data_IF_917795539127
#
_entry.id   IF_917795539127
#
_cell.length_a   1.000
_cell.length_b   1.000
_cell.length_c   1.000
_cell.angle_alpha   90.00
_cell.angle_beta   90.00
_cell.angle_gamma   90.00
#
_symmetry.space_group_name_H-M   'P 1'
#
loop_
_entity.id
_entity.type
_entity.pdbx_description
1 polymer ?
#
# COMPACT_ATOMS: atom_id res chain seq x y z
N UNK A 1 15.51 -10.85 14.27
CA UNK A 1 15.78 -9.73 13.68
C UNK A 1 14.78 -9.21 13.21
N UNK A 2 13.91 -8.07 14.05
CA UNK A 2 12.59 -7.08 14.47
C UNK A 2 12.60 -5.73 14.26
N UNK A 3 12.09 -5.06 13.27
CA UNK A 3 11.69 -3.62 13.53
C UNK A 3 12.91 -2.87 12.55
N UNK A 4 13.02 -2.50 11.59
CA UNK A 4 12.94 -1.18 11.34
C UNK A 4 12.75 -1.19 9.78
N UNK A 5 11.42 -0.48 9.74
CA UNK A 5 10.89 -0.21 8.22
C UNK A 5 11.54 1.20 7.69
N UNK A 6 13.17 0.88 7.45
CA UNK A 6 13.51 2.10 5.81
C UNK A 6 11.95 1.75 5.07
N UNK A 7 11.54 2.78 4.74
CA UNK A 7 10.65 3.43 3.63
C UNK A 7 11.88 3.69 2.32
N UNK A 8 12.03 2.73 1.50
CA UNK A 8 12.62 2.43 0.43
C UNK A 8 12.01 3.70 -0.75
N UNK A 9 12.01 5.06 -0.62
CA UNK A 9 11.54 6.15 -1.49
C UNK A 9 12.88 6.55 -1.82
N UNK A 10 12.61 6.90 -3.40
CA UNK A 10 13.41 7.12 -3.98
C UNK A 10 12.80 7.27 -5.15
N UNK A 11 14.10 8.61 -6.55
CA UNK A 11 14.06 8.32 -7.69
C UNK A 11 14.48 6.71 -8.24
N UNK A 12 13.60 6.38 -8.86
CA UNK A 12 13.66 5.16 -9.65
C UNK A 12 14.33 5.31 -11.14
N UNK A 13 15.66 4.18 -11.22
CA UNK A 13 16.55 4.32 -11.77
C UNK A 13 16.51 2.84 -12.52
N UNK A 14 17.29 3.08 -13.73
CA UNK A 14 16.72 1.76 -14.61
C UNK A 14 18.53 1.68 -15.29
N UNK A 15 18.63 0.59 -15.18
CA UNK A 15 20.37 -0.17 -15.99
C UNK A 15 20.23 -0.60 -17.11
N UNK A 16 20.48 0.21 -18.35
CA UNK A 16 20.48 -0.45 -19.83
C UNK A 16 21.40 0.36 -20.48
N UNK A 17 21.76 -0.49 -21.65
CA UNK A 17 23.09 -0.35 -22.46
C UNK A 17 24.40 0.29 -21.68
N UNK A 18 24.37 -0.58 -19.99
CA UNK A 18 25.85 0.03 -19.45
C UNK A 18 26.11 0.93 -18.58
N UNK A 19 24.78 1.60 -18.85
CA UNK A 19 24.82 2.80 -18.52
C UNK A 19 22.93 2.86 -17.33
N UNK A 20 23.14 3.96 -16.32
CA UNK A 20 22.39 4.39 -15.67
C UNK A 20 21.47 5.45 -16.31
N UNK A 21 20.32 5.36 -15.83
CA UNK A 21 19.26 6.49 -16.22
C UNK A 21 17.80 6.14 -15.50
N UNK A 22 16.95 7.49 -16.09
CA UNK A 22 15.77 7.57 -15.13
C UNK A 22 14.39 7.20 -15.63
N UNK A 23 13.03 6.78 -15.45
CA UNK A 23 11.96 6.80 -15.72
C UNK A 23 11.07 7.99 -16.06
N UNK A 24 10.55 8.29 -17.09
CA UNK A 24 9.62 9.35 -17.33
C UNK A 24 8.57 9.43 -16.63
N UNK A 25 8.06 10.58 -16.00
CA UNK A 25 6.67 10.11 -15.59
C UNK A 25 5.31 10.46 -16.03
N UNK A 26 5.71 10.85 -17.39
CA UNK A 26 4.51 10.65 -18.59
C UNK A 26 3.83 9.40 -18.24
N UNK A 27 2.50 8.91 -18.32
CA UNK A 27 1.56 7.90 -18.07
C UNK A 27 2.27 6.62 -16.64
N UNK A 28 3.28 7.18 -15.84
CA UNK A 28 3.39 6.84 -14.67
C UNK A 28 2.83 6.32 -13.61
N UNK A 29 2.22 5.34 -13.17
CA UNK A 29 1.36 4.87 -12.20
C UNK A 29 1.59 4.02 -10.91
N UNK A 30 0.72 3.98 -10.08
CA UNK A 30 0.97 3.19 -8.73
C UNK A 30 0.69 1.41 -9.07
N UNK A 31 0.63 0.70 -10.43
CA UNK A 31 0.43 -0.28 -11.02
C UNK A 31 1.83 -0.43 -11.77
N UNK A 32 3.04 0.96 -11.90
CA UNK A 32 3.96 0.60 -12.89
C UNK A 32 5.44 0.81 -11.76
N UNK A 33 4.98 1.07 -10.14
CA UNK A 33 5.40 1.42 -8.91
C UNK A 33 5.13 -0.31 -8.39
N UNK A 34 4.09 -0.71 -8.70
CA UNK A 34 4.05 -2.16 -7.97
C UNK A 34 5.40 -2.80 -8.80
N UNK A 35 5.55 -2.92 -9.92
CA UNK A 35 6.12 -3.41 -10.89
C UNK A 35 8.00 -3.20 -10.56
N UNK A 36 8.25 -1.74 -10.34
CA UNK A 36 9.66 -1.39 -9.69
C UNK A 36 9.56 -1.80 -8.91
N UNK A 37 8.98 -1.94 -7.87
CA UNK A 37 9.05 -2.00 -6.45
C UNK A 37 9.50 -3.77 -6.29
N UNK A 38 8.74 -4.60 -6.91
CA UNK A 38 8.59 -6.12 -7.25
C UNK A 38 10.06 -6.42 -7.66
N UNK A 39 10.16 -5.83 -9.01
CA UNK A 39 11.95 -5.88 -8.50
C UNK A 39 13.22 -5.69 -8.25
N UNK A 40 12.80 -4.70 -7.29
CA UNK A 40 13.74 -4.01 -6.30
C UNK A 40 13.35 -5.11 -5.33
N UNK A 41 12.52 -6.28 -5.34
CA UNK A 41 12.78 -7.51 -4.18
C UNK A 41 11.39 -7.07 -2.75
N UNK A 42 10.88 -6.08 -2.97
CA UNK A 42 9.22 -5.61 -2.40
C UNK A 42 8.68 -6.32 -2.93
N UNK A 43 7.56 -5.95 -1.63
CA UNK A 43 5.52 -6.27 -1.85
C UNK A 43 5.33 -5.84 -2.62
N UNK A 44 5.32 -4.44 -2.59
CA UNK A 44 4.38 -3.14 -3.00
C UNK A 44 5.53 -1.64 -2.84
N UNK A 45 4.65 -0.76 -3.97
CA UNK A 45 4.99 0.45 -4.07
C UNK A 45 3.95 1.47 -4.67
N UNK A 46 4.17 2.71 -4.24
CA UNK A 46 3.83 3.42 -4.88
C UNK A 46 4.44 4.82 -5.50
N UNK A 47 3.71 4.93 -6.70
CA UNK A 47 4.38 6.60 -7.41
C UNK A 47 4.05 7.95 -6.68
N UNK A 48 4.97 8.72 -6.37
CA UNK A 48 5.03 9.96 -5.13
C UNK A 48 4.67 10.96 -6.18
N UNK A 49 5.01 11.00 -7.39
CA UNK A 49 5.30 11.88 -8.01
C UNK A 49 6.36 12.22 -8.41
N UNK A 50 6.68 13.21 -9.90
CA UNK A 50 8.10 13.58 -10.33
C UNK A 50 8.88 14.05 -9.40
N UNK A 51 10.44 14.28 -9.59
CA UNK A 51 11.38 15.14 -9.43
C UNK A 51 12.44 15.53 -9.97
N UNK A 52 13.09 16.53 -9.74
CA UNK A 52 13.82 17.20 -10.25
C UNK A 52 15.61 16.73 -10.02
N UNK A 53 15.43 16.60 -8.95
CA UNK A 53 16.79 15.98 -8.16
C UNK A 53 18.15 15.21 -9.12
N UNK A 54 18.73 16.81 -9.53
CA UNK A 54 19.55 16.98 -10.84
C UNK A 54 20.48 16.09 -11.19
N UNK A 55 20.76 14.68 -11.99
CA UNK A 55 21.40 14.53 -12.40
C UNK A 55 21.49 14.49 -14.38
N UNK A 56 22.80 14.64 -15.30
CA UNK A 56 22.10 14.17 -16.44
C UNK A 56 22.09 12.84 -16.73
N UNK A 57 21.65 12.55 -16.23
CA UNK A 57 21.07 10.96 -16.21
C UNK A 57 20.38 10.82 -18.02
N UNK A 58 20.43 10.27 -18.94
CA UNK A 58 19.26 9.86 -19.67
C UNK A 58 17.90 9.37 -19.25
N UNK A 59 16.97 9.70 -20.08
CA UNK A 59 15.77 9.05 -19.76
C UNK A 59 15.95 7.94 -20.59
N UNK A 60 15.84 6.38 -20.01
CA UNK A 60 15.48 5.39 -20.76
C UNK A 60 14.02 5.09 -20.93
N UNK A 61 12.92 4.91 -20.18
CA UNK A 61 11.95 4.61 -19.93
C UNK A 61 10.73 6.07 -20.29
N UNK A 62 9.88 6.12 -20.84
CA UNK A 62 8.71 6.83 -21.35
C UNK A 62 7.63 6.15 -21.88
N UNK A 63 6.52 6.71 -21.31
CA UNK A 63 5.19 6.29 -21.23
C UNK A 63 4.79 4.82 -20.89
N UNK A 64 5.47 4.50 -19.89
CA UNK A 64 5.56 3.25 -19.16
C UNK A 64 3.99 2.73 -18.49
N UNK A 65 3.55 1.16 -19.38
CA UNK A 65 1.88 1.36 -19.38
C UNK A 65 2.11 -0.27 -18.68
N UNK A 66 2.26 -0.81 -17.38
CA UNK A 66 1.98 -1.93 -16.86
C UNK A 66 0.51 -2.43 -16.75
N UNK A 67 0.46 -4.15 -17.20
CA UNK A 67 -0.63 -4.56 -16.48
C UNK A 67 -0.61 -5.08 -15.20
N UNK A 68 0.37 -5.17 -14.53
CA UNK A 68 0.61 -5.36 -13.11
C UNK A 68 1.45 -6.79 -12.72
N UNK A 69 1.22 -7.55 -14.05
CA UNK A 69 1.68 -8.54 -13.00
C UNK A 69 3.19 -8.79 -14.02
N UNK A 70 4.13 -8.03 -14.88
CA UNK A 70 4.65 -7.92 -15.36
C UNK A 70 5.94 -8.08 -14.35
N UNK A 71 6.90 -8.86 -14.29
CA UNK A 71 8.20 -9.21 -12.80
C UNK A 71 9.61 -8.19 -13.65
N UNK A 72 9.11 -7.02 -14.34
CA UNK A 72 10.40 -6.40 -14.29
C UNK A 72 9.73 -5.12 -15.35
N UNK A 73 10.39 -3.76 -15.05
CA UNK A 73 9.64 -2.56 -15.89
C UNK A 73 10.06 -2.84 -17.42
N UNK A 74 11.03 -3.30 -18.00
CA UNK A 74 11.03 -3.56 -19.37
C UNK A 74 10.34 -4.51 -19.95
N UNK A 75 9.71 -5.28 -19.34
CA UNK A 75 8.10 -5.86 -20.00
C UNK A 75 7.09 -5.15 -20.21
N UNK A 76 6.98 -3.87 -19.48
CA UNK A 76 5.62 -3.59 -19.28
C UNK A 76 5.96 -2.66 -21.09
N UNK A 77 4.25 -2.12 -21.56
CA UNK A 77 4.23 -1.15 -22.09
C UNK A 77 4.90 -0.22 -22.31
N UNK A 78 5.89 0.69 -22.99
CA UNK A 78 6.37 1.71 -23.13
C UNK A 78 7.27 2.38 -24.42
N UNK A 79 7.17 3.51 -24.70
CA UNK A 79 7.67 4.44 -25.90
C UNK A 79 8.81 3.51 -26.64
N UNK A 80 9.72 3.12 -25.85
CA UNK A 80 11.34 1.98 -26.07
C UNK A 80 11.76 3.06 -25.84
N UNK A 81 13.02 1.88 -25.63
CA UNK A 81 14.45 2.62 -24.92
C UNK A 81 15.29 3.91 -25.43
N UNK A 82 15.22 4.78 -24.49
CA UNK A 82 15.62 6.21 -24.52
C UNK A 82 14.97 6.93 -25.72
N UNK A 83 13.50 6.53 -26.14
CA UNK A 83 12.71 7.07 -26.88
C UNK A 83 11.87 7.75 -25.97
N UNK A 84 11.96 9.42 -25.79
CA UNK A 84 11.53 9.93 -24.59
C UNK A 84 10.67 11.61 -25.31
N UNK A 85 9.99 12.58 -24.70
CA UNK A 85 9.84 13.61 -25.27
C UNK A 85 9.40 14.13 -23.76
N UNK A 86 10.87 14.14 -22.40
CA UNK A 86 10.44 14.55 -21.39
C UNK A 86 11.41 15.53 -20.44
N UNK A 87 10.84 16.45 -20.31
CA UNK A 87 11.82 17.07 -19.60
C UNK A 87 12.70 16.44 -18.31
N UNK A 88 13.63 17.32 -17.55
CA UNK A 88 14.75 16.85 -17.29
C UNK A 88 14.24 17.04 -15.46
N UNK A 89 12.80 16.96 -15.45
CA UNK A 89 12.43 17.12 -14.21
C UNK A 89 11.34 15.89 -13.61
N UNK A 90 10.80 15.26 -15.07
CA UNK A 90 9.64 14.75 -15.31
C UNK A 90 10.73 13.25 -14.97
N UNK A 91 11.74 12.86 -13.50
CA UNK A 91 11.89 11.59 -13.32
C UNK A 91 11.10 10.91 -11.97
N UNK A 92 10.43 9.28 -12.49
CA UNK A 92 9.35 9.00 -11.37
C UNK A 92 10.22 8.81 -10.45
N UNK A 93 9.97 9.07 -8.77
CA UNK A 93 9.97 9.06 -7.42
C UNK A 93 8.69 7.93 -7.23
N UNK A 94 9.16 6.69 -6.35
CA UNK A 94 8.67 5.29 -5.85
C UNK A 94 8.91 5.52 -4.89
N UNK A 95 7.99 4.80 -3.57
CA UNK A 95 8.27 4.20 -2.50
C UNK A 95 7.89 2.97 -2.32
N UNK A 96 8.76 2.04 -2.03
CA UNK A 96 8.47 0.65 -2.21
C UNK A 96 7.90 -0.05 -0.51
N UNK A 97 7.35 -1.04 -0.52
CA UNK A 97 7.18 -1.40 1.26
C UNK A 97 7.14 -3.20 1.03
N UNK A 98 7.00 -3.79 2.36
CA UNK A 98 6.53 -4.84 2.01
C UNK A 98 4.74 -5.13 2.67
N UNK A 99 4.14 -4.27 2.46
CA UNK A 99 2.80 -4.33 2.67
C UNK A 99 2.03 -5.28 1.62
N UNK A 100 0.92 -6.16 1.93
CA UNK A 100 0.54 -7.11 0.79
C UNK A 100 -0.94 -6.84 1.39
N UNK A 101 -2.43 -7.08 0.12
CA UNK A 101 -3.24 -6.71 0.39
C UNK A 101 -3.93 -7.84 1.68
N UNK A 102 -5.00 -6.79 2.34
CA UNK A 102 -5.36 -7.04 3.62
C UNK A 102 -4.46 -6.90 4.62
N UNK A 103 -3.47 -6.58 4.75
CA UNK A 103 -2.47 -6.17 5.86
C UNK A 103 -3.28 -4.65 6.74
N UNK A 104 -3.02 -4.76 7.72
CA UNK A 104 -3.29 -3.87 9.01
C UNK A 104 -1.67 -3.32 8.85
N UNK A 105 -2.42 -1.75 9.57
CA UNK A 105 -1.28 -0.97 9.88
C UNK A 105 -1.85 -0.30 10.97
N UNK A 106 -0.89 -0.24 12.42
CA UNK A 106 -0.80 -0.01 13.70
C UNK A 106 -1.32 -0.94 14.51
N UNK A 107 -0.96 -1.02 15.61
CA UNK A 107 -1.56 -2.41 16.76
C UNK A 107 -2.12 -1.86 17.87
N UNK A 108 -3.09 -0.51 17.23
CA UNK A 108 -4.26 0.71 18.54
C UNK A 108 -4.24 2.04 17.83
N UNK A 109 -5.31 2.51 17.85
CA UNK A 109 -6.27 3.71 17.61
C UNK A 109 -7.43 2.96 16.05
N UNK A 110 -7.04 4.09 15.22
CA UNK A 110 -8.33 3.53 14.48
C UNK A 110 -7.66 2.14 13.35
N UNK A 111 -8.55 1.38 13.16
CA UNK A 111 -8.34 0.53 12.20
C UNK A 111 -7.56 0.29 10.71
N UNK A 112 -6.80 0.33 10.41
CA UNK A 112 -6.42 0.63 8.83
C UNK A 112 -6.33 -0.38 7.87
N UNK A 113 -6.63 -0.59 6.64
CA UNK A 113 -6.35 -2.47 5.93
C UNK A 113 -5.59 -1.54 4.52
N UNK A 114 -5.19 -2.37 4.19
CA UNK A 114 -4.51 -2.32 2.77
C UNK A 114 -5.29 -2.88 1.85
N UNK A 115 -6.29 -2.19 0.78
CA UNK A 115 -6.76 -2.59 -0.23
C UNK A 115 -6.11 -1.61 -1.23
N UNK A 116 -6.60 -2.48 -2.76
CA UNK A 116 -6.23 -1.62 -4.48
C UNK A 116 -4.81 -0.90 -4.09
N UNK A 117 -3.89 -1.14 -3.37
CA UNK A 117 -2.77 -0.18 -2.93
C UNK A 117 -3.10 1.19 -2.04
N UNK A 118 -3.84 1.48 -1.58
CA UNK A 118 -4.90 2.41 -0.72
C UNK A 118 -5.07 2.02 0.57
N UNK A 119 -4.26 2.71 1.95
CA UNK A 119 -4.96 2.41 2.84
C UNK A 119 -6.26 3.04 3.31
N UNK A 120 -6.88 2.19 3.51
CA UNK A 120 -8.40 2.57 3.88
C UNK A 120 -8.72 2.63 5.27
N UNK A 121 -10.10 2.69 5.87
CA UNK A 121 -10.82 2.49 7.29
C UNK A 121 -11.69 1.00 6.87
N UNK A 122 -11.96 0.87 8.05
CA UNK A 122 -13.09 -0.24 8.72
C UNK A 122 -14.26 0.63 9.23
N UNK A 123 -15.92 0.34 8.61
CA UNK A 123 -16.46 0.98 9.51
C UNK A 123 -17.13 0.39 10.94
N UNK A 124 -17.38 1.12 11.78
CA UNK A 124 -17.94 0.68 12.83
C UNK A 124 -19.20 -0.27 13.11
N UNK A 125 -19.86 -0.17 12.22
CA UNK A 125 -21.61 -0.74 12.36
C UNK A 125 -21.61 -1.95 13.33
N UNK A 126 -20.78 -3.00 12.53
CA UNK A 126 -20.87 -4.56 13.48
C UNK A 126 -19.21 -4.69 13.78
N UNK A 127 -18.54 -4.08 13.99
CA UNK A 127 -16.94 -4.35 14.29
C UNK A 127 -17.08 -4.67 16.04
N UNK A 128 -17.18 -5.49 16.70
CA UNK A 128 -17.19 -5.98 17.69
C UNK A 128 -15.47 -6.82 18.29
N UNK A 129 -15.63 -7.04 19.61
CA UNK A 129 -14.48 -7.79 20.11
C UNK A 129 -14.15 -8.70 19.44
N UNK A 130 -14.64 -9.82 18.53
CA UNK A 130 -14.36 -10.58 17.89
C UNK A 130 -13.54 -10.36 16.43
N UNK A 131 -13.94 -9.24 15.85
CA UNK A 131 -13.44 -8.76 14.70
C UNK A 131 -11.59 -7.82 15.32
N UNK A 132 -11.86 -7.00 16.72
CA UNK A 132 -10.63 -6.71 17.44
C UNK A 132 -9.74 -8.28 17.52
N UNK A 133 -9.91 -9.22 18.42
CA UNK A 133 -9.33 -10.47 18.30
C UNK A 133 -8.70 -10.27 17.06
N UNK A 134 -9.45 -10.87 15.99
CA UNK A 134 -9.25 -11.29 14.41
C UNK A 134 -7.94 -10.53 13.94
N UNK A 135 -8.32 -9.12 14.46
CA UNK A 135 -7.51 -7.88 13.55
C UNK A 135 -5.60 -8.20 14.65
N UNK A 136 -5.92 -8.13 15.61
CA UNK A 136 -4.80 -8.49 16.93
C UNK A 136 -4.10 -9.59 16.52
N UNK A 137 -4.71 -10.71 16.22
CA UNK A 137 -4.08 -12.06 15.75
C UNK A 137 -3.21 -11.82 14.65
N UNK A 138 -4.14 -11.37 13.77
CA UNK A 138 -3.43 -10.97 12.12
C UNK A 138 -1.67 -10.12 12.56
N UNK A 139 -1.80 -9.12 13.46
CA UNK A 139 -0.93 -8.43 13.92
C UNK A 139 0.53 -8.91 14.52
N UNK A 140 0.26 -10.22 15.32
CA UNK A 140 0.91 -10.87 15.91
C UNK A 140 0.79 -10.56 17.53
N UNK A 141 -0.67 -10.42 17.99
CA UNK A 141 -0.82 -10.20 19.51
C UNK A 141 -1.82 -11.53 19.86
N UNK A 142 -2.06 -11.03 21.07
CA UNK A 142 -2.91 -12.54 21.88
C UNK A 142 -4.39 -12.01 22.12
N UNK A 143 -4.06 -10.54 22.08
CA UNK A 143 -5.61 -9.57 22.73
C UNK A 143 -5.90 -8.73 22.16
N UNK A 144 -6.89 -8.33 21.94
CA UNK A 144 -7.92 -7.09 21.21
C UNK A 144 -9.14 -6.72 22.28
N UNK A 145 -9.51 -5.88 21.92
CA UNK A 145 -10.23 -4.81 22.63
C UNK A 145 -10.82 -4.10 21.82
N UNK A 146 -12.12 -3.44 21.12
CA UNK A 146 -12.52 -2.52 20.85
C UNK A 146 -12.10 -1.27 21.33
N UNK A 147 -11.63 -0.45 20.56
CA UNK A 147 -11.51 0.94 20.64
C UNK A 147 -12.64 2.20 20.59
N UNK A 148 -13.27 3.05 21.24
CA UNK A 148 -14.02 3.92 20.89
C UNK A 148 -13.39 4.83 20.27
N UNK A 149 -13.28 5.12 19.28
CA UNK A 149 -12.48 6.91 18.69
C UNK A 149 -13.78 7.45 18.47
N UNK A 150 -13.95 8.45 18.79
CA UNK A 150 -14.88 9.65 18.64
C UNK A 150 -14.42 11.30 18.32
N UNK A 151 -14.96 11.52 17.51
CA UNK A 151 -14.65 13.10 17.53
C UNK A 151 -13.96 13.01 16.03
N UNK A 152 -13.33 12.90 15.64
CA UNK A 152 -12.97 13.23 14.58
C UNK A 152 -12.96 12.62 13.17
N UNK A 153 -13.64 12.97 11.78
CA UNK A 153 -13.91 12.77 11.12
C UNK A 153 -12.69 12.61 9.75
N UNK A 154 -12.36 10.71 9.51
CA UNK A 154 -11.16 10.57 8.86
C UNK A 154 -11.54 11.07 7.11
N UNK A 155 -10.13 11.34 6.93
CA UNK A 155 -10.53 11.36 5.50
C UNK A 155 -10.31 10.30 4.68
N UNK A 156 -9.70 9.04 4.76
CA UNK A 156 -9.03 7.64 4.28
C UNK A 156 -10.47 7.10 3.74
N UNK A 157 -10.72 6.50 2.68
CA UNK A 157 -11.73 5.25 2.10
C UNK A 157 -11.97 4.69 3.11
N UNK A 158 -13.25 4.41 2.84
CA UNK A 158 -14.02 2.96 3.91
C UNK A 158 -14.14 1.83 3.37
N UNK A 159 -13.17 0.50 3.70
CA UNK A 159 -12.68 -0.19 2.57
C UNK A 159 -13.64 -1.60 3.18
N UNK A 160 -14.20 -1.80 4.56
CA UNK A 160 -14.87 -3.09 4.85
C UNK A 160 -16.01 -2.41 5.86
N UNK A 161 -16.90 -3.08 5.25
CA UNK A 161 -18.45 -2.50 6.45
C UNK A 161 -18.81 -4.11 6.70
N UNK A 162 -19.94 -4.45 7.82
CA UNK A 162 -20.85 -5.66 8.31
C UNK A 162 -19.98 -6.65 8.40
N UNK A 163 -18.34 -6.23 9.15
CA UNK A 163 -17.68 -7.68 9.42
C UNK A 163 -18.22 -8.27 9.97
N UNK A 164 -18.59 -9.44 10.01
CA UNK A 164 -19.00 -10.61 10.94
C UNK A 164 -18.11 -11.93 10.93
N UNK A 165 -16.89 -11.83 12.09
CA UNK A 165 -15.79 -12.71 11.65
C UNK A 165 -16.45 -13.90 13.06
N UNK A 166 -16.10 -14.90 12.84
CA UNK A 166 -16.25 -16.25 13.71
C UNK A 166 -15.16 -16.28 15.08
N UNK A 167 -13.95 -15.44 14.69
CA UNK A 167 -12.97 -15.97 15.87
C UNK A 167 -11.50 -16.70 15.50
N UNK A 168 -12.05 -17.25 13.73
CA UNK A 168 -11.22 -18.85 13.89
C UNK A 168 -9.93 -17.78 13.21
N UNK A 169 -10.44 -16.94 11.64
CA UNK A 169 -9.80 -16.45 10.73
C UNK A 169 -8.01 -15.80 10.88
N UNK A 170 -7.58 -15.72 10.14
CA UNK A 170 -6.12 -15.34 10.11
C UNK A 170 -6.26 -13.65 9.70
N UNK A 171 -6.77 -13.21 9.08
CA UNK A 171 -7.16 -12.27 8.32
C UNK A 171 -8.17 -11.75 8.61
N UNK A 172 -8.72 -10.41 8.81
CA UNK A 172 -9.27 -9.38 8.65
C UNK A 172 -10.61 -9.62 7.89
N UNK A 173 -9.68 -9.54 6.41
CA UNK A 173 -10.09 -9.22 5.20
C UNK A 173 -10.92 -10.91 4.82
N UNK A 174 -10.54 -11.95 5.37
CA UNK A 174 -11.39 -13.72 5.34
C UNK A 174 -12.83 -13.68 6.16
N UNK A 175 -13.08 -12.82 7.17
CA UNK A 175 -14.20 -12.60 7.70
C UNK A 175 -15.63 -12.42 6.65
N UNK A 176 -16.45 -12.48 7.16
CA UNK A 176 -17.87 -12.13 6.20
C UNK A 176 -17.90 -10.44 5.99
N UNK A 177 -18.16 -9.96 4.96
CA UNK A 177 -18.10 -8.75 4.83
C UNK A 177 -18.92 -8.21 3.58
N UNK A 178 -19.10 -6.76 3.32
CA UNK A 178 -20.09 -6.40 2.25
C UNK A 178 -18.94 -6.53 1.00
N UNK A 179 -19.22 -5.88 0.12
CA UNK A 179 -18.19 -5.83 -1.33
C UNK A 179 -17.17 -4.74 -0.64
N UNK A 180 -15.97 -4.55 -1.36
CA UNK A 180 -15.39 -3.81 -0.89
C UNK A 180 -15.02 -2.41 -1.19
N UNK A 181 -14.78 -1.37 -0.71
CA UNK A 181 -15.61 -0.35 -0.37
C UNK A 181 -16.86 0.17 -0.82
N UNK A 182 -17.76 -1.22 -0.27
CA UNK A 182 -19.32 -0.56 -0.31
C UNK A 182 -19.86 -0.45 0.88
N UNK A 183 -20.17 0.91 1.65
CA UNK A 183 -20.74 0.82 2.80
C UNK A 183 -21.46 2.21 2.43
N UNK A 184 -22.37 2.26 4.06
CA UNK A 184 -23.35 2.95 4.09
C UNK A 184 -22.72 4.40 5.34
N UNK A 185 -21.36 3.90 5.61
CA UNK A 185 -20.59 4.53 7.11
C UNK A 185 -20.48 5.75 6.34
N UNK A 186 -20.62 7.29 7.61
CA UNK A 186 -19.89 8.09 7.15
C UNK A 186 -18.61 8.05 7.80
N UNK A 187 -17.60 9.04 7.34
CA UNK A 187 -16.16 8.70 7.99
C UNK A 187 -16.07 9.29 9.37
N UNK A 188 -17.13 9.57 10.27
CA UNK A 188 -16.97 9.62 11.91
C UNK A 188 -16.99 8.50 12.20
N UNK A 189 -17.34 7.08 11.92
CA UNK A 189 -18.15 6.12 12.08
C UNK A 189 -17.10 4.74 11.86
N UNK A 190 -15.80 4.91 12.09
CA UNK A 190 -14.56 4.46 11.87
C UNK A 190 -14.54 3.49 13.05
N UNK A 191 -13.96 2.16 12.52
CA UNK A 191 -13.77 0.95 14.12
C UNK A 191 -12.12 1.93 14.13
N UNK A 192 -12.66 1.08 15.81
CA UNK A 192 -11.02 1.62 16.46
C UNK A 192 -10.92 0.26 17.14
N UNK A 193 -9.52 0.01 17.91
CA UNK A 193 -9.46 -1.23 17.99
C UNK A 193 -7.22 -1.17 19.04
N UNK A 194 -7.11 -1.83 19.88
CA UNK A 194 -6.27 -1.75 20.96
C UNK A 194 -5.90 -3.61 20.96
N UNK A 195 -4.52 -3.26 20.34
CA UNK A 195 -3.94 -5.28 20.67
C UNK A 195 -3.25 -4.86 22.11
N UNK A 196 -3.25 -5.85 22.85
CA UNK A 196 -2.39 -6.42 23.96
C UNK A 196 -1.63 -7.85 24.10
N UNK A 197 -0.18 -7.87 24.81
CA UNK A 197 -0.04 -9.13 24.48
C UNK A 197 0.55 -9.70 23.46
N UNK A 198 2.10 -8.78 23.10
CA UNK A 198 2.70 -9.24 21.85
C UNK A 198 2.85 -10.44 22.07
N UNK A 199 2.58 -11.38 20.96
CA UNK A 199 3.95 -12.87 21.39
C UNK A 199 4.97 -12.54 20.96
N UNK A 200 5.64 -13.21 21.86
CA UNK A 200 7.35 -12.69 21.84
C UNK A 200 7.67 -13.95 20.79
N UNK A 201 8.81 -13.88 20.15
CA UNK A 201 9.40 -14.79 18.95
C UNK A 201 10.06 -15.58 20.15
#
# INVERSE_FOLDING_TARGET
MVGNLRLISGRLEIFYNETWGTVCDDNFDDIDAQVACRELGYNNGIFVGSTSKSGRYKIWLDDVDCCGDENKLEHCLHAGWGVENCFRWENVKIKCNNAIEGDLRNSSGKLEILHNNEWGTVCRNTFDKIEAEVACKQLGYRKGDVLQTRGKTDTLRIWLDNLNCNGGETKLSNCSHDDWGKHTCSHCNVAGFNCSEKQGV
#
